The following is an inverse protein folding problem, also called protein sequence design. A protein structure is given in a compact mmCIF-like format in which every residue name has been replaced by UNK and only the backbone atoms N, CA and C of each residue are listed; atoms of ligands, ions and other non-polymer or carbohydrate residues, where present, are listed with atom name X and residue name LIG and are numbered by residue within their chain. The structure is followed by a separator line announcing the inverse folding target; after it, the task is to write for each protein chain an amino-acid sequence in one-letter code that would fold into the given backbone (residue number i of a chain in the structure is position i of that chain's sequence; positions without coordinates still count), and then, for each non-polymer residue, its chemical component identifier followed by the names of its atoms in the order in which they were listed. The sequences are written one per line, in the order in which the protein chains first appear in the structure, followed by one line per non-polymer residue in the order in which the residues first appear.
data_IF_316562487492
#
_entry.id   IF_316562487492
#
_cell.length_a   1.000
_cell.length_b   1.000
_cell.length_c   1.000
_cell.angle_alpha   90.00
_cell.angle_beta   90.00
_cell.angle_gamma   90.00
#
_symmetry.space_group_name_H-M   'P 1'
#
loop_
_entity.id
_entity.type
_entity.pdbx_description
1 polymer ?
#
# COMPACT_ATOMS: atom_id res chain seq x y z
N UNK A 1 -0.95 1.10 -21.54
CA UNK A 1 -1.32 2.79 -20.86
C UNK A 1 -1.15 3.27 -20.19
N UNK A 2 0.31 4.12 -20.03
CA UNK A 2 1.38 4.60 -18.97
C UNK A 2 0.06 5.00 -18.10
N UNK A 3 0.17 4.19 -16.69
CA UNK A 3 -0.03 4.87 -15.57
C UNK A 3 1.13 5.29 -14.69
N UNK A 4 1.28 6.92 -15.12
CA UNK A 4 1.89 7.83 -14.19
C UNK A 4 1.51 8.04 -13.27
N UNK A 5 2.12 7.79 -12.13
CA UNK A 5 1.89 7.82 -10.64
C UNK A 5 1.79 9.57 -10.36
N UNK A 6 0.78 9.49 -9.97
CA UNK A 6 0.44 11.08 -9.71
C UNK A 6 1.18 11.91 -8.82
N UNK A 7 1.69 13.18 -8.99
CA UNK A 7 3.08 13.29 -8.42
C UNK A 7 2.60 14.10 -6.88
N UNK A 8 1.94 13.48 -5.82
CA UNK A 8 1.58 14.16 -5.00
C UNK A 8 2.20 14.86 -4.11
N UNK A 9 3.24 14.63 -4.15
CA UNK A 9 4.27 15.87 -3.22
C UNK A 9 4.52 16.69 -4.05
N UNK A 10 3.45 17.36 -5.02
CA UNK A 10 3.46 18.74 -5.29
C UNK A 10 2.07 19.40 -4.91
N UNK A 11 1.16 18.34 -4.32
CA UNK A 11 0.35 18.74 -3.71
C UNK A 11 0.44 19.17 -2.29
N UNK A 12 1.01 17.92 -1.46
CA UNK A 12 1.21 17.82 -0.04
C UNK A 12 2.57 18.71 0.22
N UNK A 13 3.25 18.95 -0.76
CA UNK A 13 4.49 19.59 -0.34
C UNK A 13 5.53 19.23 0.28
N UNK A 14 5.56 17.84 0.63
CA UNK A 14 6.97 17.23 1.33
C UNK A 14 6.74 15.25 0.50
N UNK A 15 7.49 15.09 -0.43
CA UNK A 15 7.71 13.88 -0.43
C UNK A 15 7.52 12.40 0.36
N UNK A 16 8.43 13.12 1.83
CA UNK A 16 8.51 12.53 3.10
C UNK A 16 7.08 12.70 3.50
N UNK A 17 6.26 13.64 3.48
CA UNK A 17 4.66 13.83 4.10
C UNK A 17 4.21 12.45 3.55
N UNK A 18 3.86 12.78 2.11
CA UNK A 18 3.55 11.90 0.69
C UNK A 18 3.51 10.29 1.93
N UNK A 19 5.01 9.62 1.30
CA UNK A 19 5.18 7.98 2.00
C UNK A 19 4.46 7.78 3.23
N UNK A 20 4.70 9.11 4.25
CA UNK A 20 4.52 8.69 5.30
C UNK A 20 2.89 8.58 5.56
N UNK A 21 1.99 9.42 5.37
CA UNK A 21 0.42 9.22 5.33
C UNK A 21 -0.04 7.67 4.25
N UNK A 22 0.61 7.42 3.24
CA UNK A 22 0.31 6.61 2.56
C UNK A 22 0.54 4.70 3.30
N UNK A 23 1.67 5.43 4.16
CA UNK A 23 2.52 3.60 5.24
C UNK A 23 1.39 3.57 5.89
N UNK A 24 0.85 4.74 6.91
CA UNK A 24 -0.68 4.94 7.55
C UNK A 24 -1.70 4.37 7.09
N UNK A 25 -2.10 4.88 6.28
CA UNK A 25 -3.26 4.79 5.17
C UNK A 25 -3.49 3.83 4.87
N UNK A 26 -2.45 2.98 3.87
CA UNK A 26 -2.78 1.71 2.62
C UNK A 26 -1.88 0.49 3.43
N UNK A 27 -0.87 0.95 4.16
CA UNK A 27 0.12 -0.01 5.20
C UNK A 27 -0.64 -1.09 6.34
N UNK A 28 0.19 -1.93 6.51
CA UNK A 28 -0.48 -2.36 7.89
C UNK A 28 -0.63 -1.78 9.29
N UNK A 29 -1.74 -1.61 9.62
CA UNK A 29 -2.61 -1.14 10.49
C UNK A 29 -1.50 -1.43 12.16
N UNK A 30 -0.92 -0.89 12.26
CA UNK A 30 -0.24 -1.08 13.67
C UNK A 30 0.83 -0.02 14.02
N UNK A 31 1.37 0.13 15.53
CA UNK A 31 2.19 0.80 15.98
C UNK A 31 3.47 1.07 15.17
N UNK A 32 4.04 1.92 14.87
CA UNK A 32 5.53 2.15 14.22
C UNK A 32 6.61 3.47 15.12
N UNK A 33 7.58 2.91 15.55
CA UNK A 33 8.38 3.93 15.65
C UNK A 33 9.44 4.32 14.80
N UNK A 34 9.64 5.83 14.54
CA UNK A 34 10.18 6.47 14.02
C UNK A 34 11.41 5.81 13.32
N UNK A 35 12.05 4.77 13.41
CA UNK A 35 13.63 4.48 13.05
C UNK A 35 12.47 3.42 11.89
N UNK A 36 11.88 2.71 12.48
CA UNK A 36 10.94 1.68 11.30
C UNK A 36 10.35 2.76 10.87
N UNK A 37 9.54 3.64 10.99
CA UNK A 37 8.90 4.61 9.63
C UNK A 37 9.78 5.06 9.15
N UNK A 38 11.38 5.52 9.21
CA UNK A 38 12.31 5.72 8.25
C UNK A 38 12.89 5.19 7.03
N UNK A 39 12.95 3.38 7.87
CA UNK A 39 13.28 2.47 6.97
C UNK A 39 12.32 1.98 5.85
N UNK A 40 10.78 2.50 6.29
CA UNK A 40 9.48 1.61 5.44
C UNK A 40 9.82 2.80 4.30
N UNK A 41 9.85 4.03 4.82
CA UNK A 41 9.92 4.93 3.86
C UNK A 41 10.78 5.93 2.82
N UNK A 42 11.96 4.61 3.18
CA UNK A 42 13.06 5.04 2.91
C UNK A 42 13.67 6.70 2.92
N UNK A 43 13.72 7.22 4.00
CA UNK A 43 13.85 8.38 4.17
C UNK A 43 14.60 8.96 5.09
N UNK A 44 15.59 10.12 5.16
CA UNK A 44 16.74 10.44 6.13
C UNK A 44 15.73 10.52 7.77
N UNK A 45 16.02 10.22 8.71
CA UNK A 45 15.16 9.96 10.30
C UNK A 45 14.70 11.29 10.07
N UNK A 46 15.78 12.57 10.24
CA UNK A 46 15.35 14.11 10.48
C UNK A 46 14.33 14.58 9.72
N UNK A 47 13.84 14.41 8.56
CA UNK A 47 12.76 14.43 7.56
C UNK A 47 11.60 13.67 8.34
N UNK A 48 11.59 12.55 8.51
CA UNK A 48 10.88 11.51 9.29
C UNK A 48 10.46 12.52 10.15
N UNK A 49 11.12 12.69 11.65
CA UNK A 49 10.65 13.31 12.64
C UNK A 49 10.08 15.10 12.65
N UNK A 50 10.40 15.47 11.58
CA UNK A 50 9.79 16.78 11.13
C UNK A 50 8.24 16.37 10.58
N UNK A 51 8.10 15.49 9.71
CA UNK A 51 7.15 15.26 9.14
C UNK A 51 5.73 14.54 10.47
N UNK A 52 6.20 13.79 10.94
CA UNK A 52 5.58 12.90 11.85
C UNK A 52 4.92 14.22 13.09
N UNK A 53 5.96 15.29 13.64
CA UNK A 53 5.25 16.21 14.37
C UNK A 53 4.68 16.54 13.54
N UNK A 54 4.50 17.18 12.46
CA UNK A 54 3.32 18.03 11.54
C UNK A 54 2.18 16.94 11.94
N UNK A 55 1.99 15.40 11.04
CA UNK A 55 0.94 14.82 11.41
C UNK A 55 0.38 14.96 12.65
N UNK A 56 1.23 14.46 13.45
CA UNK A 56 0.55 14.76 15.17
C UNK A 56 0.26 15.97 15.23
N UNK A 57 0.59 17.16 15.17
CA UNK A 57 0.00 18.18 15.37
C UNK A 57 -1.89 18.70 14.61
N UNK A 58 -1.89 18.12 13.64
CA UNK A 58 -3.00 18.02 12.68
C UNK A 58 -4.33 17.24 13.80
N UNK A 59 -3.71 16.33 14.66
CA UNK A 59 -4.41 15.02 14.84
C UNK A 59 -4.41 13.61 14.17
N UNK A 60 -4.01 14.00 12.56
CA UNK A 60 -3.60 12.63 12.23
C UNK A 60 -2.95 11.32 12.70
N UNK A 61 -2.29 11.78 13.70
CA UNK A 61 -1.47 10.60 13.77
C UNK A 61 -1.59 10.92 15.84
N UNK A 62 -1.56 9.52 16.62
CA UNK A 62 -1.35 9.90 18.15
C UNK A 62 -0.11 9.15 18.45
N UNK A 63 0.07 9.70 19.62
CA UNK A 63 1.68 8.86 20.05
C UNK A 63 0.98 8.04 21.43
N UNK A 64 2.10 7.28 21.78
CA UNK A 64 1.75 6.52 23.02
C UNK A 64 3.81 6.00 23.19
N UNK A 65 3.79 6.21 24.65
CA UNK A 65 5.35 5.84 25.11
C UNK A 65 4.83 4.30 25.42
N UNK A 66 5.90 3.22 24.47
CA UNK A 66 6.07 2.10 25.45
C UNK A 66 7.89 1.57 25.49
N UNK A 67 8.25 0.76 26.58
CA UNK A 67 9.66 0.66 26.88
C UNK A 67 10.72 1.98 26.11
N UNK A 68 10.64 3.35 26.74
CA UNK A 68 11.55 4.11 26.43
C UNK A 68 11.36 4.68 24.91
N UNK A 69 10.62 3.97 24.08
CA UNK A 69 10.05 4.45 23.02
C UNK A 69 8.99 4.96 22.29
N UNK A 70 8.67 5.93 21.48
CA UNK A 70 7.61 6.42 20.83
C UNK A 70 7.07 5.98 19.69
N UNK A 71 6.17 5.57 20.26
CA UNK A 71 5.19 4.60 18.72
C UNK A 71 4.09 6.01 18.39
N UNK A 72 4.32 5.67 16.91
CA UNK A 72 2.86 6.23 16.01
C UNK A 72 2.07 5.48 15.81
N UNK A 73 0.52 5.71 16.36
CA UNK A 73 -0.60 5.30 15.25
C UNK A 73 -1.70 6.41 14.81
N UNK A 74 -1.97 5.79 13.77
CA UNK A 74 -3.28 6.54 13.09
C UNK A 74 -4.72 6.47 14.16
N UNK A 75 -4.60 7.56 14.19
CA UNK A 75 -5.81 8.15 14.54
C UNK A 75 -7.60 8.02 13.69
N UNK A 76 -8.08 7.12 13.46
CA UNK A 76 -8.93 6.42 12.72
C UNK A 76 -10.22 7.30 13.20
N UNK A 77 -9.92 8.56 14.31
CA UNK A 77 -11.10 9.59 14.23
C UNK A 77 -10.58 11.13 13.98
N UNK A 78 -9.76 11.00 13.07
CA UNK A 78 -9.13 12.13 12.26
C UNK A 78 -10.03 12.02 11.16
N UNK A 79 -11.28 13.16 10.62
CA UNK A 79 -12.46 13.02 9.36
C UNK A 79 -11.97 13.08 8.02
N UNK A 80 -10.39 13.06 8.10
CA UNK A 80 -10.33 13.13 6.23
C UNK A 80 -9.60 11.45 6.54
N UNK A 81 -9.48 10.72 7.33
CA UNK A 81 -8.75 9.32 6.89
C UNK A 81 -9.11 8.65 5.51
N UNK A 82 -10.49 8.87 5.33
CA UNK A 82 -11.11 7.73 4.10
C UNK A 82 -10.58 8.12 3.11
N UNK A 83 -10.60 9.76 2.92
CA UNK A 83 -10.18 10.69 1.78
C UNK A 83 -9.10 10.67 1.77
N UNK A 84 -7.86 10.62 2.66
CA UNK A 84 -6.46 10.32 2.33
C UNK A 84 -6.06 9.08 2.29
N UNK A 85 -7.17 8.08 2.54
CA UNK A 85 -6.83 6.82 2.10
C UNK A 85 -6.81 6.62 0.25
N UNK A 86 -8.32 6.78 0.15
CA UNK A 86 -8.30 7.18 -1.01
C UNK A 86 -7.81 7.37 -2.44
N UNK A 87 -7.31 8.96 -1.80
CA UNK A 87 -6.08 9.94 -2.50
C UNK A 87 -5.08 8.85 -2.92
N UNK A 88 -4.45 8.50 -1.71
CA UNK A 88 -3.08 7.58 -1.38
C UNK A 88 -3.31 6.26 -2.62
N UNK A 89 -4.41 5.73 -2.41
CA UNK A 89 -4.63 4.32 -3.42
C UNK A 89 -4.50 4.95 -4.72
N UNK A 90 -5.51 6.08 -5.38
CA UNK A 90 -5.30 6.53 -6.60
C UNK A 90 -4.31 7.12 -7.14
N UNK A 91 -3.44 7.84 -6.28
CA UNK A 91 -2.48 8.51 -7.03
C UNK A 91 -0.90 7.87 -6.64
N UNK A 92 -0.79 6.64 -6.12
CA UNK A 92 -0.11 5.51 -5.86
C UNK A 92 0.50 5.00 -7.37
N UNK A 93 1.41 4.02 -7.79
CA UNK A 93 1.64 3.28 -8.64
C UNK A 93 0.83 2.15 -7.91
N UNK A 94 -0.50 2.01 -8.57
CA UNK A 94 -1.54 1.13 -8.78
C UNK A 94 -0.85 0.24 -7.77
N UNK A 95 -1.56 -0.43 -6.93
CA UNK A 95 -0.99 -2.44 -6.66
C UNK A 95 -1.31 -2.70 -7.63
N UNK A 96 -1.77 -2.20 -8.67
CA UNK A 96 -2.11 -2.77 -10.14
C UNK A 96 -0.86 -2.74 -10.96
N UNK A 97 0.03 -1.35 -11.60
CA UNK A 97 0.90 -1.16 -11.82
C UNK A 97 2.03 -2.04 -11.52
N UNK A 98 2.28 -2.39 -10.18
CA UNK A 98 2.99 -3.46 -9.53
C UNK A 98 3.15 -4.96 -9.43
N UNK A 99 1.51 -5.19 -9.30
CA UNK A 99 1.26 -6.57 -9.65
C UNK A 99 1.18 -6.60 -11.51
N UNK A 100 0.67 -5.85 -12.10
CA UNK A 100 0.74 -6.37 -13.67
C UNK A 100 2.68 -6.78 -14.15
N UNK A 101 3.27 -5.59 -13.55
CA UNK A 101 4.95 -5.87 -13.84
C UNK A 101 5.24 -6.93 -13.61
N UNK A 102 4.61 -7.34 -12.33
CA UNK A 102 4.99 -8.77 -11.79
C UNK A 102 4.57 -10.06 -12.47
N UNK A 103 2.99 -9.93 -12.59
CA UNK A 103 2.41 -11.13 -13.83
C UNK A 103 3.47 -11.39 -15.01
N UNK A 104 3.57 -10.13 -15.75
CA UNK A 104 4.37 -10.53 -16.66
C UNK A 104 5.40 -11.40 -16.31
N UNK A 105 6.33 -12.02 -15.70
CA UNK A 105 7.29 -12.93 -14.88
C UNK A 105 6.68 -14.09 -14.91
N UNK A 106 5.24 -14.57 -14.80
CA UNK A 106 4.68 -15.97 -14.46
C UNK A 106 4.55 -16.47 -15.10
N UNK A 107 4.70 -15.99 -16.45
CA UNK A 107 4.67 -17.33 -17.51
C UNK A 107 4.54 -16.49 -19.25
N UNK A 108 4.21 -16.95 -19.85
CA UNK A 108 3.41 -16.86 -21.23
C UNK A 108 1.76 -16.22 -20.98
N UNK A 109 2.03 -14.91 -20.01
CA UNK A 109 0.74 -14.28 -19.92
C UNK A 109 0.07 -13.80 -20.67
N UNK A 110 -1.36 -13.94 -21.22
CA UNK A 110 -2.12 -13.19 -22.33
C UNK A 110 -3.02 -12.51 -21.79
N UNK A 111 -3.29 -12.62 -20.66
CA UNK A 111 -4.24 -11.53 -19.96
C UNK A 111 -4.45 -11.86 -18.69
N UNK A 112 -4.52 -10.47 -17.97
CA UNK A 112 -4.72 -10.38 -16.80
C UNK A 112 -5.77 -8.95 -15.89
N UNK A 113 -6.53 -9.69 -15.27
CA UNK A 113 -7.56 -8.37 -14.67
C UNK A 113 -7.92 -8.73 -13.37
N UNK A 114 -7.95 -7.47 -12.36
CA UNK A 114 -7.80 -8.02 -11.26
C UNK A 114 -9.42 -7.39 -10.79
N UNK A 115 -10.60 -7.43 -10.20
CA UNK A 115 -11.54 -7.29 -9.27
C UNK A 115 -11.49 -7.67 -7.94
N UNK A 116 -13.06 -7.69 -7.46
CA UNK A 116 -12.99 -8.16 -5.71
C UNK A 116 -12.26 -6.99 -4.81
N UNK A 117 -11.47 -7.47 -4.18
CA UNK A 117 -10.52 -7.23 -3.35
C UNK A 117 -9.54 -5.79 -3.82
N UNK A 118 -9.55 -5.63 -5.01
CA UNK A 118 -8.29 -4.80 -5.54
C UNK A 118 -9.68 -3.25 -6.14
N UNK A 119 -10.80 -3.97 -6.63
CA UNK A 119 -11.81 -2.92 -7.29
C UNK A 119 -12.91 -2.37 -6.29
N UNK A 120 -12.55 -3.38 -5.21
CA UNK A 120 -13.90 -2.74 -4.03
C UNK A 120 -15.34 -3.78 -4.51
N UNK A 121 -15.06 -4.77 -5.21
CA UNK A 121 -16.73 -5.18 -5.71
C UNK A 121 -16.26 -7.04 -4.45
N UNK A 122 -17.35 -6.79 -3.73
CA UNK A 122 -17.58 -7.25 -2.64
C UNK A 122 -17.88 -9.08 -3.04
N UNK A 123 -18.37 -8.90 -4.26
CA UNK A 123 -19.32 -9.99 -4.71
C UNK A 123 -18.77 -10.64 -5.98
N UNK A 124 -17.43 -10.05 -6.18
CA UNK A 124 -16.77 -10.88 -7.33
C UNK A 124 -16.11 -12.09 -6.72
N UNK A 125 -15.96 -13.42 -7.34
CA UNK A 125 -15.90 -14.77 -7.45
C UNK A 125 -14.24 -14.44 -7.36
N UNK A 126 -13.51 -14.04 -7.32
CA UNK A 126 -12.25 -13.84 -7.99
C UNK A 126 -11.87 -11.97 -7.79
N UNK A 127 -10.21 -12.00 -6.85
CA UNK A 127 -9.92 -11.00 -6.69
C UNK A 127 -8.80 -10.86 -7.89
N UNK A 128 -7.95 -11.92 -8.44
CA UNK A 128 -7.02 -11.77 -9.89
C UNK A 128 -7.23 -13.07 -10.96
N UNK A 129 -7.98 -12.71 -12.34
CA UNK A 129 -8.46 -13.62 -13.20
C UNK A 129 -6.91 -13.38 -14.05
N UNK A 130 -6.29 -14.80 -14.38
CA UNK A 130 -4.90 -14.42 -15.13
C UNK A 130 -5.50 -15.90 -16.10
N UNK A 131 -5.14 -15.36 -17.61
CA UNK A 131 -5.50 -16.44 -18.99
C UNK A 131 -3.65 -16.33 -19.60
N UNK A 132 -3.69 -17.51 -19.39
CA UNK A 132 -2.17 -18.04 -20.07
C UNK A 132 -1.68 -19.04 -19.49
N UNK A 133 -0.20 -19.51 -20.32
CA UNK A 133 0.56 -20.59 -19.90
C UNK A 133 1.21 -20.15 -19.03
N UNK A 134 0.73 -20.59 -17.57
CA UNK A 134 1.33 -19.69 -16.59
C UNK A 134 2.68 -21.14 -15.85
N UNK A 135 3.71 -20.21 -14.73
CA UNK A 135 4.50 -21.46 -13.98
C UNK A 135 3.59 -21.76 -12.52
N UNK A 136 2.95 -22.62 -12.22
CA UNK A 136 2.21 -23.04 -11.23
C UNK A 136 3.37 -22.30 -9.93
N UNK A 137 4.84 -22.70 -9.85
CA UNK A 137 5.27 -22.45 -8.22
C UNK A 137 5.89 -21.15 -8.46
N UNK A 138 6.10 -20.42 -9.43
CA UNK A 138 5.88 -18.78 -9.24
C UNK A 138 4.67 -17.68 -9.46
N UNK A 139 3.41 -18.39 -9.68
CA UNK A 139 2.07 -18.07 -9.34
C UNK A 139 1.74 -18.11 -8.04
N UNK A 140 2.32 -19.18 -7.20
CA UNK A 140 1.60 -19.45 -5.75
C UNK A 140 2.62 -18.34 -5.08
N UNK A 141 4.06 -18.66 -5.78
CA UNK A 141 4.72 -17.55 -5.11
C UNK A 141 4.12 -16.27 -4.72
N UNK A 142 4.17 -15.98 -5.53
CA UNK A 142 3.23 -14.57 -6.07
C UNK A 142 2.41 -13.84 -5.19
N UNK A 143 1.23 -14.86 -5.44
CA UNK A 143 0.24 -14.56 -4.65
C UNK A 143 0.59 -14.81 -3.33
N UNK A 144 1.37 -15.69 -2.69
CA UNK A 144 1.69 -15.70 -1.10
C UNK A 144 2.46 -14.28 -1.16
N UNK A 145 3.32 -13.80 -1.55
CA UNK A 145 3.46 -12.24 -1.59
C UNK A 145 2.97 -11.16 -1.17
N UNK A 146 1.69 -11.48 -2.28
CA UNK A 146 0.23 -10.16 -2.39
C UNK A 146 -0.05 -10.31 -0.59
N UNK A 147 -0.70 -11.45 -0.11
CA UNK A 147 -1.38 -12.19 0.93
C UNK A 147 -0.90 -11.23 2.12
N UNK A 148 0.33 -11.70 2.01
CA UNK A 148 1.76 -11.21 2.91
C UNK A 148 1.52 -9.98 3.08
N UNK A 149 1.93 -9.21 1.88
CA UNK A 149 1.80 -7.68 1.82
C UNK A 149 0.40 -6.94 2.61
N UNK A 150 -0.69 -7.61 1.65
CA UNK A 150 -1.74 -6.98 2.74
C UNK A 150 -2.52 -7.39 3.50
N UNK A 151 -1.72 -8.54 4.45
CA UNK A 151 -2.21 -9.02 5.16
C UNK A 151 -4.04 -9.69 4.90
N UNK A 152 -4.32 -10.07 3.66
CA UNK A 152 -5.69 -10.74 3.24
C UNK A 152 -5.32 -11.71 2.09
N UNK A 153 -5.93 -12.73 2.38
CA UNK A 153 -6.40 -14.05 1.55
C UNK A 153 -6.60 -13.26 0.39
N UNK A 154 -6.80 -13.95 -0.98
CA UNK A 154 -6.93 -13.45 -2.42
C UNK A 154 -7.21 -14.37 -2.62
N UNK A 155 -8.61 -14.44 -3.38
CA UNK A 155 -8.57 -15.57 -4.79
C UNK A 155 -8.34 -15.36 -6.14
N UNK A 156 -8.12 -16.24 -6.78
CA UNK A 156 -7.39 -16.00 -8.05
C UNK A 156 -7.51 -17.87 -8.89
N UNK A 157 -8.12 -17.36 -9.94
CA UNK A 157 -8.69 -18.02 -11.08
C UNK A 157 -7.25 -18.11 -12.19
N UNK A 158 -6.82 -19.08 -12.33
CA UNK A 158 -5.72 -19.00 -13.90
C UNK A 158 -6.76 -19.91 -14.56
N UNK A 159 -6.64 -19.34 -15.95
CA UNK A 159 -7.03 -20.20 -17.48
C UNK A 159 -6.09 -20.19 -18.33
N UNK A 160 -5.88 -21.52 -19.13
CA UNK A 160 -5.19 -21.86 -20.24
C UNK A 160 -5.65 -21.75 -21.31
#
# INVERSE_FOLDING_TARGET
MNSKSFPLEKIFGSRTRVKIITLFTTGVKRPYYVREISRNVNERLNAVRRELDILRKIGMLTTHDNKRRKYYVLNHNFFLIDELASIMQKAGPGVEDTLFKNMERLGDLKYACVSGYFTGAKESPTDILLVGSLNEERLANFIKRIEDQLDQEITYTPMT
#
